data_IF_308409079716
#
_entry.id   IF_308409079716
#
_cell.length_a   1.000
_cell.length_b   1.000
_cell.length_c   1.000
_cell.angle_alpha   90.00
_cell.angle_beta   90.00
_cell.angle_gamma   90.00
#
_symmetry.space_group_name_H-M   'P 1'
#
loop_
_entity.id
_entity.type
_entity.pdbx_description
1 polymer ?
#
# COMPACT_ATOMS: atom_id res chain seq x y z
N UNK A 1 -16.26 7.32 -9.91
CA UNK A 1 -15.09 6.80 -8.97
C UNK A 1 -15.39 5.53 -9.28
N UNK A 2 -13.49 4.86 -9.70
CA UNK A 2 -13.23 3.41 -9.95
C UNK A 2 -12.91 2.23 -9.25
N UNK A 3 -13.53 1.23 -9.74
CA UNK A 3 -13.63 0.06 -8.20
C UNK A 3 -12.03 -0.52 -8.66
N UNK A 4 -11.14 -0.97 -7.88
CA UNK A 4 -10.19 -1.59 -7.36
C UNK A 4 -10.47 -2.75 -6.38
N UNK A 5 -9.68 -3.97 -7.32
CA UNK A 5 -9.66 -5.11 -6.39
C UNK A 5 -8.76 -5.21 -5.14
N UNK A 6 -8.86 -4.79 -4.23
CA UNK A 6 -7.78 -4.86 -3.20
C UNK A 6 -7.30 -6.60 -2.61
N UNK A 7 -5.74 -6.76 -2.99
CA UNK A 7 -5.79 -8.16 -2.62
C UNK A 7 -5.73 -8.15 -0.77
N UNK A 8 -6.62 -9.25 -0.24
CA UNK A 8 -6.10 -9.75 0.94
C UNK A 8 -5.44 -11.35 0.92
N UNK A 9 -4.89 -11.68 1.63
CA UNK A 9 -3.79 -12.86 1.83
C UNK A 9 -4.60 -14.16 2.59
N UNK A 10 -4.40 -15.29 2.68
CA UNK A 10 -4.41 -16.61 3.14
C UNK A 10 -5.99 -16.97 2.66
N UNK A 11 -6.81 -18.20 3.07
CA UNK A 11 -7.96 -18.82 2.64
C UNK A 11 -9.02 -18.31 3.51
N UNK A 12 -8.96 -17.23 4.68
CA UNK A 12 -9.68 -16.59 5.34
C UNK A 12 -9.59 -14.75 4.68
N UNK A 13 -9.38 -14.28 4.22
CA UNK A 13 -9.16 -13.51 3.67
C UNK A 13 -8.68 -12.07 4.79
N UNK A 14 -7.79 -11.99 4.93
CA UNK A 14 -7.06 -11.04 5.84
C UNK A 14 -5.72 -10.48 4.96
N UNK A 15 -5.86 -9.08 5.68
CA UNK A 15 -4.80 -8.36 5.13
C UNK A 15 -3.33 -8.91 5.05
N UNK A 16 -2.46 -8.77 4.21
CA UNK A 16 -1.20 -9.49 4.32
C UNK A 16 0.05 -8.76 5.09
N UNK A 17 0.56 -9.57 5.41
CA UNK A 17 1.53 -9.22 6.44
C UNK A 17 2.78 -8.86 5.68
N UNK A 18 3.29 -7.94 6.19
CA UNK A 18 4.40 -7.40 5.09
C UNK A 18 5.92 -8.01 5.31
N UNK A 19 6.42 -8.05 6.56
CA UNK A 19 7.43 -9.04 6.76
C UNK A 19 7.07 -10.45 6.28
N UNK A 20 6.19 -11.37 6.38
CA UNK A 20 6.41 -12.58 6.08
C UNK A 20 5.56 -13.16 4.49
N UNK A 21 4.93 -12.13 4.01
CA UNK A 21 5.21 -12.13 2.49
C UNK A 21 5.63 -12.78 1.63
N UNK A 22 4.67 -13.79 0.52
CA UNK A 22 5.76 -14.27 -0.53
C UNK A 22 6.26 -13.21 -1.32
N UNK A 23 6.46 -12.44 -1.91
CA UNK A 23 7.21 -11.84 -2.52
C UNK A 23 6.54 -11.63 -4.44
N UNK A 24 7.73 -13.13 -4.16
CA UNK A 24 7.85 -14.20 -5.32
C UNK A 24 6.56 -14.56 -6.24
N UNK A 25 5.40 -14.55 -5.58
CA UNK A 25 4.26 -14.68 -5.96
C UNK A 25 3.57 -13.34 -6.38
N UNK A 26 3.94 -11.65 -6.45
CA UNK A 26 3.64 -10.99 -6.83
C UNK A 26 3.89 -10.67 -8.18
N UNK A 27 2.95 -10.56 -8.94
CA UNK A 27 3.39 -9.93 -10.31
C UNK A 27 2.76 -8.36 -10.71
N UNK A 28 1.87 -7.98 -9.91
CA UNK A 28 1.05 -6.96 -9.75
C UNK A 28 1.73 -5.48 -10.40
N UNK A 29 1.68 -5.00 -11.21
CA UNK A 29 1.62 -3.42 -11.49
C UNK A 29 1.08 -2.85 -11.00
N UNK A 30 1.22 -1.97 -10.32
CA UNK A 30 -0.35 -1.25 -9.46
C UNK A 30 0.00 -0.08 -8.36
N UNK A 31 -1.01 -0.01 -7.70
CA UNK A 31 -0.75 0.63 -6.69
C UNK A 31 -1.35 -0.06 -5.11
N UNK A 32 -0.08 0.48 -4.58
CA UNK A 32 -0.28 -0.61 -2.30
C UNK A 32 -0.28 0.50 -1.68
N UNK A 33 -0.63 -0.17 -0.25
CA UNK A 33 -1.13 0.33 0.72
C UNK A 33 -0.31 -0.25 1.81
N UNK A 34 0.44 0.22 2.83
CA UNK A 34 1.19 -0.16 4.13
C UNK A 34 0.50 0.72 5.30
N UNK A 35 0.21 0.01 6.28
CA UNK A 35 -0.14 0.27 7.44
C UNK A 35 0.22 -0.59 8.89
N UNK A 36 0.20 0.03 9.40
CA UNK A 36 0.20 -0.94 11.02
C UNK A 36 -1.13 -1.18 11.99
N UNK A 37 -1.65 -2.07 12.54
CA UNK A 37 -2.59 -2.49 13.26
C UNK A 37 -2.60 -1.69 14.79
N UNK A 38 -1.81 -0.81 14.77
CA UNK A 38 -1.57 -0.26 16.51
C UNK A 38 -3.03 0.44 16.71
N UNK A 39 -3.43 1.03 18.18
CA UNK A 39 -4.28 1.89 18.42
C UNK A 39 -3.94 3.16 18.53
N UNK A 40 -4.16 4.72 17.65
CA UNK A 40 -4.88 4.27 16.70
C UNK A 40 -4.17 3.26 15.51
N UNK A 41 -4.77 3.11 14.71
CA UNK A 41 -4.24 2.60 13.08
C UNK A 41 -3.60 3.43 12.45
N UNK A 42 -2.94 3.47 12.05
CA UNK A 42 -2.31 4.67 10.62
C UNK A 42 -1.74 4.12 9.31
N UNK A 43 -1.63 4.36 8.24
CA UNK A 43 -1.14 4.44 7.07
C UNK A 43 0.27 4.69 6.88
N UNK A 44 1.16 3.92 6.68
CA UNK A 44 2.83 4.30 6.63
C UNK A 44 3.30 4.61 5.57
N UNK A 45 2.53 4.12 4.29
CA UNK A 45 3.24 4.58 2.90
C UNK A 45 1.94 3.76 2.01
N UNK A 46 1.82 4.74 1.02
CA UNK A 46 0.99 4.78 -0.25
C UNK A 46 2.00 4.76 -1.37
N UNK A 47 2.28 3.64 -2.15
CA UNK A 47 3.02 3.95 -3.21
C UNK A 47 2.58 3.21 -4.62
N UNK A 48 3.22 3.38 -6.05
CA UNK A 48 2.59 2.25 -6.61
C UNK A 48 4.13 2.13 -7.47
N UNK A 49 3.63 1.39 -8.95
CA UNK A 49 5.21 0.92 -9.69
C UNK A 49 5.15 -0.98 -9.38
N UNK A 50 6.01 -1.56 -9.79
CA UNK A 50 6.32 -2.97 -9.57
C UNK A 50 6.03 -3.34 -7.84
N UNK A 51 4.85 -3.82 -7.68
CA UNK A 51 4.48 -4.01 -5.90
C UNK A 51 5.47 -5.02 -5.44
N UNK A 52 6.05 -5.93 -6.38
CA UNK A 52 7.17 -7.27 -5.63
C UNK A 52 8.48 -6.31 -5.52
N UNK A 53 8.69 -5.72 -6.21
CA UNK A 53 10.21 -4.73 -6.24
C UNK A 53 9.67 -4.06 -4.81
N UNK A 54 9.28 -2.91 -5.35
CA UNK A 54 8.65 -1.53 -4.03
C UNK A 54 8.54 -2.51 -2.84
N UNK A 55 7.68 -3.26 -2.57
CA UNK A 55 7.94 -4.37 -0.87
C UNK A 55 8.73 -4.63 -0.92
N UNK A 56 10.20 -5.15 -1.67
CA UNK A 56 11.00 -5.57 -1.08
C UNK A 56 11.76 -4.77 -0.49
N UNK A 57 11.84 -3.32 -0.94
CA UNK A 57 12.87 -2.29 -0.83
C UNK A 57 12.36 -2.15 0.78
N UNK A 58 10.83 -2.13 0.57
CA UNK A 58 10.31 -1.36 2.45
C UNK A 58 10.52 -2.12 3.09
N UNK A 59 10.64 -3.49 2.79
CA UNK A 59 10.90 -4.30 4.09
C UNK A 59 12.50 -4.15 4.99
N UNK A 60 13.27 -3.39 3.89
CA UNK A 60 14.81 -3.24 4.41
C UNK A 60 14.67 -1.68 4.26
N UNK A 61 13.62 -0.84 4.65
CA UNK A 61 13.38 0.90 4.88
C UNK A 61 13.29 0.52 6.71
N UNK A 62 14.18 1.10 7.00
CA UNK A 62 14.54 1.23 8.63
C UNK A 62 13.02 2.72 9.20
N UNK A 63 12.51 3.30 8.20
CA UNK A 63 11.48 4.48 8.17
C UNK A 63 10.09 3.88 8.45
N UNK A 64 10.15 2.64 7.58
CA UNK A 64 8.90 1.67 7.39
C UNK A 64 8.94 0.40 8.79
N UNK A 65 10.14 0.25 8.62
CA UNK A 65 9.70 -1.10 9.78
C UNK A 65 10.01 -0.69 11.60
N UNK A 66 10.09 0.71 11.43
CA UNK A 66 10.10 1.48 12.80
C UNK A 66 8.66 1.40 13.64
N UNK A 67 7.62 1.13 12.51
CA UNK A 67 6.53 1.15 12.85
C UNK A 67 5.92 -0.50 13.20
N UNK A 68 6.54 -1.34 12.80
CA UNK A 68 6.19 -2.88 13.58
C UNK A 68 5.92 -2.84 14.80
N UNK A 69 6.52 -1.55 15.80
CA UNK A 69 6.87 -1.66 16.94
C UNK A 69 5.27 -1.18 17.55
N UNK A 70 4.45 -0.83 16.58
CA UNK A 70 3.32 -0.37 17.33
C UNK A 70 1.98 -1.38 16.90
N UNK A 71 2.03 -2.44 15.78
CA UNK A 71 1.10 -3.75 15.98
C UNK A 71 2.05 -4.54 14.16
N UNK A 72 1.25 -5.35 14.11
CA UNK A 72 1.65 -5.53 12.94
C UNK A 72 1.92 -4.67 11.39
N UNK A 73 2.86 -4.78 10.54
CA UNK A 73 2.51 -3.94 9.15
C UNK A 73 2.02 -4.66 8.50
N UNK A 74 0.84 -4.13 7.90
CA UNK A 74 0.03 -5.01 6.83
C UNK A 74 0.34 -4.36 4.78
N UNK A 75 0.07 -5.23 4.39
CA UNK A 75 -0.29 -4.21 3.27
C UNK A 75 -1.21 -5.16 2.16
N UNK A 76 -1.54 -4.12 0.80
CA UNK A 76 -2.98 -4.48 0.32
C UNK A 76 -2.34 -3.60 -1.10
N UNK A 77 -3.11 -4.52 -2.02
CA UNK A 77 -2.15 -3.47 -3.33
C UNK A 77 -3.23 -4.22 -4.75
N UNK A 78 -3.63 -3.19 -5.74
CA UNK A 78 -4.64 -3.53 -6.50
C UNK A 78 -3.73 -3.20 -8.15
N UNK A 79 -4.17 -4.23 -8.78
CA UNK A 79 -3.38 -3.71 -9.99
C UNK A 79 -4.05 -2.34 -10.78
N UNK A 80 -3.23 -1.32 -11.34
CA UNK A 80 -3.77 0.11 -11.91
C UNK A 80 -2.97 0.28 -13.09
N UNK A 81 -3.18 0.34 -14.05
CA UNK A 81 -2.22 0.87 -15.23
C UNK A 81 -1.20 2.17 -15.27
N UNK A 82 -0.19 1.92 -15.51
CA UNK A 82 0.59 2.81 -15.07
C UNK A 82 0.36 4.34 -15.47
N UNK A 83 -0.60 5.21 -16.41
CA UNK A 83 -1.15 5.96 -16.66
C UNK A 83 -2.01 6.79 -15.51
N UNK A 84 -2.19 5.76 -14.66
CA UNK A 84 -3.38 6.35 -13.79
C UNK A 84 -3.39 5.96 -12.23
N UNK A 85 -1.52 5.18 -12.03
CA UNK A 85 -0.94 5.21 -10.43
C UNK A 85 -0.99 6.48 -9.94
N UNK A 86 -0.44 7.30 -10.47
CA UNK A 86 -0.50 8.73 -9.66
C UNK A 86 -1.39 9.56 -9.09
N UNK A 87 -2.46 9.13 -10.19
CA UNK A 87 -3.79 10.06 -9.63
C UNK A 87 -4.74 9.24 -8.46
N UNK A 88 -4.49 7.39 -8.86
CA UNK A 88 -5.07 6.71 -7.67
C UNK A 88 -3.87 6.91 -5.97
N UNK A 89 -3.17 6.98 -5.91
CA UNK A 89 -2.00 6.97 -5.14
C UNK A 89 -2.46 8.39 -4.72
N UNK A 90 -2.49 9.76 -5.39
CA UNK A 90 -2.58 10.83 -5.01
C UNK A 90 -3.72 11.10 -3.92
N UNK A 91 -5.19 10.47 -4.27
CA UNK A 91 -6.43 10.41 -3.83
C UNK A 91 -6.25 9.46 -2.81
N UNK A 92 -5.75 8.45 -2.83
CA UNK A 92 -5.58 7.88 -1.30
C UNK A 92 -4.76 8.38 -0.40
N UNK A 93 -3.71 9.08 -1.14
CA UNK A 93 -2.68 10.05 0.28
C UNK A 93 -3.64 10.97 1.20
N UNK A 94 -4.42 11.76 -0.08
CA UNK A 94 -5.67 12.83 0.46
C UNK A 94 -6.29 11.82 1.88
N UNK A 95 -6.97 11.09 1.17
CA UNK A 95 -8.11 10.68 2.33
C UNK A 95 -7.43 9.33 3.31
N UNK A 96 -6.12 8.66 3.14
CA UNK A 96 -5.65 8.59 4.19
C UNK A 96 -3.63 9.14 4.10
N UNK A 97 -3.62 10.04 5.00
CA UNK A 97 -2.31 10.49 4.84
C UNK A 97 -1.08 9.77 5.48
N UNK A 98 -0.28 9.22 4.34
CA UNK A 98 0.75 8.29 5.29
C UNK A 98 2.02 9.36 6.14
N UNK A 99 1.98 8.26 7.28
CA UNK A 99 2.95 8.78 7.86
C UNK A 99 4.92 9.06 7.67
N UNK A 100 5.10 8.05 6.65
CA UNK A 100 5.97 8.50 5.52
C UNK A 100 5.76 8.85 4.27
N UNK A 101 5.94 10.30 3.38
CA UNK A 101 5.37 10.40 2.16
C UNK A 101 6.82 11.59 1.38
N UNK A 102 7.47 10.90 0.93
CA UNK A 102 9.21 11.67 -0.03
C UNK A 102 7.95 12.49 -0.91
N UNK A 103 7.17 12.30 -1.99
CA UNK A 103 6.83 12.88 -2.55
C UNK A 103 5.42 12.78 -3.29
N UNK A 104 4.05 13.44 -3.04
CA UNK A 104 3.02 13.20 -3.09
C UNK A 104 2.92 13.42 -4.80
N UNK A 105 2.61 12.44 -5.92
CA UNK A 105 2.42 12.68 -7.54
C UNK A 105 1.78 14.11 -7.86
N UNK A 106 2.34 14.85 -8.68
CA UNK A 106 1.67 16.04 -8.73
C UNK A 106 0.58 15.65 -9.72
N UNK A 107 -0.13 15.05 -9.89
CA UNK A 107 -1.54 14.44 -10.69
C UNK A 107 -3.22 14.96 -9.76
N UNK A 108 -4.05 14.69 -11.26
CA UNK A 108 -4.98 14.90 -10.21
C UNK A 108 -5.72 13.41 -9.71
N UNK A 109 -5.91 13.70 -8.34
CA UNK A 109 -6.87 12.21 -7.78
C UNK A 109 -7.81 11.90 -8.87
N UNK A 110 -7.70 10.34 -8.50
CA UNK A 110 -8.35 10.01 -9.01
C UNK A 110 -9.47 8.40 -8.05
N UNK A 111 -10.43 9.04 -7.84
CA UNK A 111 -11.16 8.32 -6.91
C UNK A 111 -11.52 6.70 -6.73
N UNK A 112 -11.07 6.06 -5.93
CA UNK A 112 -11.32 4.81 -5.53
C UNK A 112 -11.78 4.32 -4.61
N UNK A 113 -12.29 3.01 -4.29
CA UNK A 113 -12.88 2.57 -2.96
C UNK A 113 -12.13 2.00 -2.04
N UNK A 114 -11.98 2.44 -0.05
CA UNK A 114 -11.72 2.06 0.20
C UNK A 114 -10.86 0.67 -0.02
N UNK A 115 -9.31 0.40 0.20
CA UNK A 115 -8.99 -0.49 0.24
C UNK A 115 -9.55 -1.23 1.61
N UNK A 116 -10.12 -1.16 2.69
CA UNK A 116 -10.66 -1.84 3.45
C UNK A 116 -11.96 -2.43 3.45
#
# INVERSE_FOLDING_TARGET
MTTLKWIKCGNGGHWCDLESLKLEKITTNGVYVIWHEGDPSSVVRIGHGDVAERLSQHRNDPAIVVYAKLGTLRVTWAAVSAARQDGVERYLANEYPPLIGDAFPDAEPIAVNSPW
#
